data_IF_076161471474
#
_entry.id   IF_076161471474
#
_cell.length_a   1.000
_cell.length_b   1.000
_cell.length_c   1.000
_cell.angle_alpha   90.00
_cell.angle_beta   90.00
_cell.angle_gamma   90.00
#
_symmetry.space_group_name_H-M   'P 1'
#
loop_
_entity.id
_entity.type
_entity.pdbx_description
1 polymer ?
#
# COMPACT_ATOMS: atom_id res chain seq x y z
N UNK A 1 33.68 -10.43 -35.67
CA UNK A 1 32.42 -9.60 -36.25
C UNK A 1 31.44 -10.43 -35.36
N UNK A 2 29.81 -9.30 -35.36
CA UNK A 2 29.25 -9.87 -34.31
C UNK A 2 27.97 -9.62 -35.10
N UNK A 3 27.31 -10.56 -34.91
CA UNK A 3 25.87 -10.77 -36.04
C UNK A 3 25.09 -10.88 -34.98
N UNK A 4 23.61 -9.91 -34.97
CA UNK A 4 22.31 -9.84 -34.48
C UNK A 4 21.80 -11.51 -34.94
N UNK A 5 20.97 -12.23 -34.17
CA UNK A 5 20.08 -13.54 -34.66
C UNK A 5 18.84 -12.81 -34.25
N UNK A 6 18.48 -12.39 -33.27
CA UNK A 6 16.79 -12.30 -32.71
C UNK A 6 16.83 -11.16 -31.65
N UNK A 7 16.12 -10.32 -31.62
CA UNK A 7 15.62 -9.18 -30.93
C UNK A 7 14.16 -9.45 -30.62
N UNK A 8 13.57 -10.31 -29.83
CA UNK A 8 12.22 -10.65 -29.33
C UNK A 8 12.11 -10.88 -27.86
N UNK A 9 11.19 -10.34 -27.76
CA UNK A 9 10.15 -10.35 -26.03
C UNK A 9 12.02 -9.42 -25.38
N UNK A 10 12.31 -8.27 -25.97
CA UNK A 10 13.34 -7.50 -25.04
C UNK A 10 14.78 -8.75 -24.56
N UNK A 11 14.60 -10.22 -25.76
CA UNK A 11 15.81 -10.50 -25.46
C UNK A 11 16.72 -10.15 -26.45
N UNK A 12 18.00 -9.60 -26.95
CA UNK A 12 18.96 -10.08 -28.12
C UNK A 12 19.92 -11.09 -27.85
N UNK A 13 19.78 -11.43 -28.99
CA UNK A 13 20.60 -12.74 -29.17
C UNK A 13 21.47 -12.59 -30.53
N UNK A 14 22.62 -12.22 -30.17
CA UNK A 14 23.94 -12.23 -30.87
C UNK A 14 24.89 -13.12 -30.85
N UNK A 15 26.08 -13.29 -32.07
CA UNK A 15 27.10 -14.32 -32.05
C UNK A 15 28.18 -13.14 -31.72
N UNK A 16 29.28 -13.34 -30.47
CA UNK A 16 30.61 -12.95 -31.24
C UNK A 16 31.67 -14.12 -31.14
N UNK A 17 32.47 -13.33 -32.34
CA UNK A 17 33.73 -14.11 -32.85
C UNK A 17 35.04 -13.33 -32.50
N UNK A 18 35.37 -14.15 -31.30
CA UNK A 18 36.87 -13.57 -31.28
C UNK A 18 37.49 -14.94 -31.85
N UNK A 19 39.23 -14.00 -32.10
CA UNK A 19 39.88 -14.68 -33.24
C UNK A 19 40.92 -15.44 -31.89
N UNK A 20 41.74 -16.37 -32.81
CA UNK A 20 42.06 -17.62 -32.13
C UNK A 20 43.54 -16.96 -31.65
N UNK A 21 43.73 -15.84 -32.32
CA UNK A 21 44.95 -15.15 -31.67
C UNK A 21 44.61 -14.57 -29.89
N UNK A 22 43.75 -13.85 -29.96
CA UNK A 22 43.40 -13.30 -28.66
C UNK A 22 42.76 -14.10 -27.73
N UNK A 23 42.31 -15.38 -28.42
CA UNK A 23 41.67 -15.78 -27.02
C UNK A 23 43.02 -16.97 -26.50
N UNK A 24 44.28 -17.34 -27.38
CA UNK A 24 45.62 -17.74 -27.49
C UNK A 24 46.10 -17.08 -26.03
N UNK A 25 46.26 -15.31 -26.37
CA UNK A 25 46.64 -14.43 -25.27
C UNK A 25 46.15 -14.80 -24.15
N UNK A 26 44.94 -14.73 -23.89
CA UNK A 26 44.20 -14.91 -22.73
C UNK A 26 44.17 -16.04 -22.20
N UNK A 27 44.54 -17.17 -23.00
CA UNK A 27 44.78 -18.07 -21.96
C UNK A 27 45.88 -18.46 -21.66
N UNK A 28 47.32 -18.01 -22.37
CA UNK A 28 48.63 -17.80 -21.79
C UNK A 28 48.90 -16.90 -20.32
N UNK A 29 47.71 -16.05 -20.52
CA UNK A 29 47.93 -15.30 -19.28
C UNK A 29 47.52 -16.46 -18.13
N UNK A 30 46.33 -16.48 -18.43
CA UNK A 30 45.53 -17.41 -17.14
C UNK A 30 45.99 -18.14 -16.70
N UNK A 31 47.48 -19.39 -17.39
CA UNK A 31 48.49 -19.93 -17.31
C UNK A 31 49.17 -19.13 -16.61
N UNK A 32 49.76 -18.18 -16.92
CA UNK A 32 50.63 -16.82 -15.59
C UNK A 32 49.73 -17.29 -14.63
N UNK A 33 48.81 -16.69 -14.47
CA UNK A 33 48.04 -16.65 -12.74
C UNK A 33 48.01 -17.65 -12.17
N UNK A 34 47.90 -19.43 -13.51
CA UNK A 34 47.11 -20.62 -12.37
C UNK A 34 48.04 -21.41 -12.37
N UNK A 35 48.90 -20.73 -12.75
CA UNK A 35 50.40 -21.98 -12.53
C UNK A 35 50.70 -22.23 -11.33
N UNK A 36 50.88 -21.73 -9.91
CA UNK A 36 50.68 -21.80 -8.69
C UNK A 36 49.90 -22.60 -8.09
N UNK A 37 48.58 -22.99 -8.84
CA UNK A 37 47.61 -23.61 -8.52
C UNK A 37 47.66 -25.06 -9.06
N UNK A 38 47.81 -25.35 -9.46
CA UNK A 38 48.92 -27.29 -10.14
C UNK A 38 49.83 -27.44 -9.44
N UNK A 39 49.64 -28.71 -9.07
CA UNK A 39 51.21 -29.75 -8.62
C UNK A 39 50.81 -30.62 -9.66
N UNK A 40 52.31 -30.87 -9.81
CA UNK A 40 52.51 -31.94 -10.60
C UNK A 40 53.65 -32.48 -9.95
N UNK A 41 54.03 -34.15 -10.02
CA UNK A 41 55.10 -34.76 -9.95
C UNK A 41 56.26 -34.15 -10.66
N UNK A 42 57.77 -34.17 -9.84
CA UNK A 42 58.72 -33.99 -10.51
C UNK A 42 58.84 -32.47 -11.06
N UNK A 43 58.31 -31.40 -10.53
CA UNK A 43 57.88 -29.57 -10.79
C UNK A 43 58.23 -28.87 -9.82
N UNK A 44 58.89 -28.25 -9.52
CA UNK A 44 58.47 -27.31 -8.29
C UNK A 44 56.96 -26.30 -8.89
N UNK A 45 56.31 -26.56 -7.39
CA UNK A 45 54.91 -25.39 -7.66
C UNK A 45 55.29 -23.95 -8.49
N UNK A 46 54.38 -24.20 -9.56
CA UNK A 46 54.31 -22.30 -10.19
C UNK A 46 55.04 -22.53 -11.49
N UNK A 47 56.51 -23.86 -11.13
CA UNK A 47 57.33 -24.00 -12.52
C UNK A 47 57.27 -24.77 -13.56
N UNK A 48 56.05 -25.29 -13.45
CA UNK A 48 54.97 -26.25 -14.18
C UNK A 48 54.83 -26.01 -15.87
N UNK A 49 55.84 -26.16 -16.99
CA UNK A 49 55.39 -25.40 -18.09
C UNK A 49 53.89 -26.13 -18.82
N UNK A 50 53.14 -25.18 -19.20
CA UNK A 50 51.76 -25.37 -20.01
C UNK A 50 51.49 -26.71 -20.65
N UNK A 51 52.29 -27.09 -21.46
CA UNK A 51 52.17 -28.17 -22.30
C UNK A 51 52.13 -29.64 -21.34
N UNK A 52 52.55 -29.46 -20.03
CA UNK A 52 52.49 -30.32 -19.10
C UNK A 52 51.48 -30.50 -18.14
N UNK A 53 50.89 -29.61 -18.12
CA UNK A 53 49.60 -29.43 -17.22
C UNK A 53 48.57 -29.42 -18.61
N UNK A 54 48.23 -29.22 -19.40
CA UNK A 54 47.34 -29.52 -20.57
C UNK A 54 47.75 -30.94 -20.85
N UNK A 55 48.54 -31.52 -20.51
CA UNK A 55 48.54 -33.03 -20.97
C UNK A 55 47.75 -33.92 -19.58
N UNK A 56 48.06 -33.22 -18.69
CA UNK A 56 47.30 -34.26 -17.14
C UNK A 56 46.41 -33.59 -16.84
N UNK A 57 45.42 -32.19 -17.10
CA UNK A 57 44.46 -31.55 -16.75
C UNK A 57 43.15 -31.65 -17.78
N UNK A 58 44.06 -31.94 -19.28
CA UNK A 58 43.13 -31.33 -20.21
C UNK A 58 43.30 -29.96 -20.83
N UNK A 59 43.23 -29.87 -22.13
CA UNK A 59 43.51 -28.15 -22.51
C UNK A 59 41.86 -26.98 -22.18
N UNK A 60 41.47 -27.79 -21.76
CA UNK A 60 40.37 -27.08 -21.79
C UNK A 60 39.80 -26.32 -19.91
N UNK A 61 41.26 -27.18 -19.15
CA UNK A 61 41.28 -26.35 -17.72
C UNK A 61 41.88 -24.50 -17.56
N UNK A 62 41.86 -24.32 -18.77
CA UNK A 62 42.33 -22.47 -18.96
C UNK A 62 41.01 -22.16 -19.83
N UNK A 63 40.12 -22.65 -20.23
CA UNK A 63 38.79 -21.90 -21.27
C UNK A 63 38.23 -21.14 -20.51
N UNK A 64 37.44 -21.28 -19.46
CA UNK A 64 36.38 -21.18 -18.59
C UNK A 64 37.42 -19.68 -18.28
N UNK A 65 38.43 -19.96 -17.87
CA UNK A 65 39.36 -18.54 -17.19
C UNK A 65 39.73 -18.26 -17.71
N UNK A 66 39.70 -18.19 -18.99
CA UNK A 66 40.36 -17.62 -20.69
C UNK A 66 38.99 -16.71 -21.29
N UNK A 67 37.99 -17.22 -21.42
CA UNK A 67 36.82 -16.74 -21.53
C UNK A 67 36.26 -15.69 -20.65
N UNK A 68 36.31 -15.67 -19.47
CA UNK A 68 35.94 -14.70 -18.44
C UNK A 68 37.00 -13.43 -18.31
N UNK A 69 38.14 -13.63 -19.32
CA UNK A 69 39.33 -12.90 -19.25
C UNK A 69 38.78 -11.85 -20.43
N UNK A 70 38.57 -12.54 -21.87
CA UNK A 70 38.61 -12.31 -23.31
C UNK A 70 37.41 -11.49 -23.60
N UNK A 71 36.31 -12.18 -22.94
CA UNK A 71 34.97 -11.53 -23.13
C UNK A 71 33.88 -10.52 -22.88
N UNK A 72 34.99 -9.79 -21.84
CA UNK A 72 34.04 -8.47 -21.27
C UNK A 72 34.45 -7.34 -22.83
N UNK A 73 35.86 -7.33 -23.38
CA UNK A 73 35.77 -6.19 -23.92
C UNK A 73 34.92 -6.46 -25.39
N UNK A 74 34.98 -7.67 -26.48
CA UNK A 74 34.53 -7.64 -27.47
C UNK A 74 32.55 -7.35 -27.06
N UNK A 75 31.92 -8.12 -25.80
CA UNK A 75 30.85 -7.77 -25.50
C UNK A 75 30.04 -6.65 -25.35
N UNK A 76 30.97 -5.64 -24.42
CA UNK A 76 30.79 -4.00 -24.16
C UNK A 76 30.97 -3.41 -26.11
N UNK A 77 31.82 -3.73 -26.85
CA UNK A 77 32.19 -3.14 -28.41
C UNK A 77 30.53 -3.81 -29.17
N UNK A 78 30.11 -4.79 -28.87
CA UNK A 78 28.69 -5.37 -29.36
C UNK A 78 27.45 -4.60 -29.01
N UNK A 79 27.61 -4.47 -27.35
CA UNK A 79 26.52 -3.31 -26.92
C UNK A 79 26.18 -2.28 -27.75
N UNK A 80 27.12 -2.01 -27.54
CA UNK A 80 27.65 -0.16 -28.71
C UNK A 80 27.52 -0.07 -29.87
N UNK A 81 27.86 -1.30 -30.85
CA UNK A 81 27.44 -1.66 -31.99
C UNK A 81 26.33 -2.10 -32.93
N UNK A 82 25.56 -2.77 -31.52
CA UNK A 82 24.10 -3.04 -31.99
C UNK A 82 22.98 -1.42 -31.43
N UNK A 83 23.64 -0.86 -30.02
CA UNK A 83 22.81 0.18 -29.61
C UNK A 83 21.59 -0.19 -28.53
N UNK A 84 22.26 -1.52 -27.88
CA UNK A 84 21.29 -2.17 -27.35
C UNK A 84 21.48 -1.73 -25.87
N UNK A 85 20.01 -1.00 -24.83
CA UNK A 85 19.79 -0.75 -24.08
C UNK A 85 20.06 -2.20 -22.87
N UNK A 86 20.91 -2.43 -22.43
CA UNK A 86 20.50 -3.87 -21.59
C UNK A 86 20.76 -3.51 -20.29
N UNK A 87 19.82 -4.53 -19.79
CA UNK A 87 19.12 -4.13 -18.08
C UNK A 87 19.61 -5.14 -17.33
N UNK A 88 19.57 -6.15 -17.66
CA UNK A 88 20.60 -7.48 -17.23
C UNK A 88 21.85 -8.46 -17.51
N UNK A 89 22.56 -9.17 -16.59
CA UNK A 89 24.19 -9.73 -17.43
C UNK A 89 23.61 -10.90 -18.08
N UNK A 90 24.78 -10.57 -19.09
CA UNK A 90 24.47 -11.88 -20.31
C UNK A 90 24.58 -13.27 -19.72
N UNK A 91 23.76 -14.00 -20.59
CA UNK A 91 24.02 -15.76 -20.58
C UNK A 91 24.74 -15.88 -22.28
N UNK A 92 26.05 -16.43 -21.38
CA UNK A 92 26.84 -16.97 -22.76
C UNK A 92 27.46 -18.06 -22.63
N UNK A 93 27.38 -19.04 -23.82
CA UNK A 93 27.19 -20.00 -23.99
C UNK A 93 28.26 -19.96 -25.35
N UNK A 94 29.30 -21.29 -25.80
CA UNK A 94 29.99 -21.01 -27.05
C UNK A 94 30.00 -22.73 -27.25
N UNK A 95 30.13 -23.04 -28.60
CA UNK A 95 30.16 -24.31 -29.50
C UNK A 95 32.10 -24.84 -29.04
N UNK A 96 32.11 -25.67 -29.26
CA UNK A 96 33.59 -26.53 -29.24
C UNK A 96 34.57 -25.67 -29.66
N UNK A 97 35.63 -25.51 -28.78
CA UNK A 97 36.71 -25.08 -28.79
C UNK A 97 37.64 -25.62 -29.40
N UNK A 98 37.75 -25.32 -30.59
CA UNK A 98 39.22 -26.07 -31.25
C UNK A 98 40.18 -25.13 -31.36
N UNK A 99 41.84 -25.95 -31.01
CA UNK A 99 42.91 -25.03 -30.72
C UNK A 99 43.33 -24.70 -32.31
N UNK A 100 43.21 -23.05 -32.27
CA UNK A 100 43.78 -22.62 -33.28
C UNK A 100 42.97 -21.91 -34.23
N UNK A 101 41.74 -22.14 -33.74
CA UNK A 101 40.21 -21.54 -34.94
C UNK A 101 40.01 -20.51 -33.91
N UNK A 102 38.77 -19.77 -34.46
CA UNK A 102 38.08 -18.61 -33.66
C UNK A 102 37.51 -18.87 -32.84
N UNK A 103 36.97 -18.37 -31.75
CA UNK A 103 35.91 -18.96 -31.01
C UNK A 103 34.66 -17.71 -30.77
N UNK A 104 33.88 -18.51 -30.68
CA UNK A 104 32.22 -18.16 -31.37
C UNK A 104 31.30 -18.32 -30.14
N UNK A 105 31.23 -17.06 -29.59
CA UNK A 105 30.26 -16.84 -28.03
C UNK A 105 29.37 -16.71 -28.72
N UNK A 106 27.91 -17.26 -28.15
CA UNK A 106 26.11 -17.00 -28.44
C UNK A 106 25.53 -16.42 -27.39
N UNK A 107 25.58 -15.36 -27.39
CA UNK A 107 25.30 -14.11 -26.46
C UNK A 107 23.43 -14.28 -26.22
N UNK A 108 22.88 -14.31 -24.92
CA UNK A 108 21.68 -13.44 -25.30
C UNK A 108 21.94 -12.81 -23.55
N UNK A 109 21.07 -12.10 -23.87
CA UNK A 109 20.91 -11.01 -23.02
C UNK A 109 19.60 -9.48 -22.86
N UNK A 110 18.82 -9.83 -22.02
CA UNK A 110 17.47 -8.79 -21.38
C UNK A 110 17.85 -7.20 -21.73
N UNK A 111 17.18 -7.05 -22.81
CA UNK A 111 17.58 -5.23 -22.94
C UNK A 111 15.74 -4.54 -22.23
N UNK A 112 16.46 -3.40 -22.07
CA UNK A 112 15.04 -2.49 -21.46
C UNK A 112 13.71 -2.33 -22.95
N UNK A 113 13.16 -2.49 -22.45
CA UNK A 113 12.04 -3.23 -23.24
C UNK A 113 11.40 -1.67 -23.85
N UNK A 114 10.78 -1.68 -24.87
CA UNK A 114 10.50 -0.15 -25.45
C UNK A 114 8.88 -0.53 -25.86
N UNK A 115 8.22 0.10 -24.75
CA UNK A 115 6.72 -0.34 -25.24
C UNK A 115 6.41 0.72 -26.06
N UNK A 116 5.27 0.47 -26.84
CA UNK A 116 4.61 0.65 -27.78
C UNK A 116 3.39 1.16 -27.52
N UNK A 117 3.51 2.57 -27.04
CA UNK A 117 2.41 3.28 -26.39
C UNK A 117 0.76 3.29 -27.96
N UNK A 118 0.15 2.69 -27.05
CA UNK A 118 -1.51 2.66 -27.76
C UNK A 118 -2.39 3.70 -27.98
N UNK A 119 -3.17 3.82 -28.69
CA UNK A 119 -3.93 4.79 -28.52
C UNK A 119 -4.48 5.47 -26.79
N UNK A 120 -4.25 6.33 -26.56
CA UNK A 120 -4.90 6.83 -25.52
C UNK A 120 -6.40 8.23 -25.42
N UNK A 121 -6.55 8.14 -26.85
CA UNK A 121 -7.48 9.02 -27.14
C UNK A 121 -8.65 8.88 -26.89
N UNK A 122 -9.31 7.47 -26.39
CA UNK A 122 -10.55 7.29 -26.10
C UNK A 122 -10.07 7.05 -24.38
N UNK A 123 -9.30 7.74 -24.14
CA UNK A 123 -9.00 7.31 -21.93
C UNK A 123 -9.97 8.60 -21.84
N UNK A 124 -10.80 8.65 -20.88
CA UNK A 124 -11.89 9.54 -20.07
C UNK A 124 -11.62 9.45 -19.35
N UNK A 125 -11.17 10.66 -18.81
CA UNK A 125 -10.92 11.09 -17.07
C UNK A 125 -11.57 11.94 -16.94
N UNK A 126 -12.57 11.59 -15.76
CA UNK A 126 -13.70 12.23 -15.10
C UNK A 126 -12.81 13.29 -13.88
N UNK A 127 -13.10 14.53 -14.70
CA UNK A 127 -12.62 15.78 -14.00
C UNK A 127 -14.02 15.75 -12.25
N UNK A 128 -13.19 15.97 -11.54
CA UNK A 128 -13.97 16.16 -10.02
C UNK A 128 -13.51 17.70 -10.09
N UNK A 129 -14.93 18.49 -10.44
CA UNK A 129 -15.01 19.81 -9.97
C UNK A 129 -14.34 20.15 -8.50
N UNK A 130 -13.01 20.96 -9.16
CA UNK A 130 -12.41 21.71 -7.62
C UNK A 130 -13.20 23.39 -7.66
N UNK A 131 -14.53 23.42 -7.30
CA UNK A 131 -15.05 24.76 -7.19
C UNK A 131 -15.60 24.02 -5.91
N UNK A 132 -15.35 24.67 -4.91
CA UNK A 132 -16.18 24.99 -3.50
C UNK A 132 -17.28 25.96 -3.34
N UNK A 133 -18.07 25.14 -3.08
CA UNK A 133 -19.64 26.34 -2.77
C UNK A 133 -19.47 26.74 -1.26
N UNK A 134 -20.71 27.61 -1.45
CA UNK A 134 -21.09 27.77 -0.22
C UNK A 134 -21.46 27.01 1.15
N UNK A 135 -22.23 25.95 0.61
CA UNK A 135 -22.42 24.72 1.10
C UNK A 135 -21.56 23.93 1.46
N UNK A 136 -20.17 23.70 0.79
CA UNK A 136 -19.48 22.88 1.15
C UNK A 136 -18.43 23.35 2.38
N UNK A 137 -18.32 25.21 2.80
CA UNK A 137 -18.05 25.73 3.57
C UNK A 137 -18.87 25.83 5.00
N UNK A 138 -20.35 26.06 4.78
CA UNK A 138 -21.26 26.23 5.58
C UNK A 138 -21.37 24.68 6.49
N UNK A 139 -21.21 23.43 5.84
CA UNK A 139 -21.16 21.96 6.08
C UNK A 139 -19.96 21.97 6.91
N UNK A 140 -18.52 22.68 6.68
CA UNK A 140 -17.46 22.23 7.21
C UNK A 140 -17.18 23.41 8.63
N UNK A 141 -18.22 24.59 9.14
CA UNK A 141 -18.39 25.08 9.48
C UNK A 141 -18.85 24.31 11.00
N UNK A 142 -20.12 23.53 10.35
CA UNK A 142 -21.29 23.06 11.36
C UNK A 142 -20.36 21.79 11.72
N UNK A 143 -19.29 20.85 10.75
CA UNK A 143 -18.60 20.16 11.38
C UNK A 143 -17.63 21.05 12.79
N UNK A 144 -17.16 21.76 12.74
CA UNK A 144 -16.12 22.52 13.46
C UNK A 144 -17.11 23.33 14.96
N UNK A 145 -18.24 23.56 14.68
CA UNK A 145 -19.30 24.12 16.12
C UNK A 145 -19.63 22.49 16.70
N UNK A 146 -19.41 21.31 15.75
CA UNK A 146 -20.32 20.30 16.61
C UNK A 146 -18.72 19.67 17.14
N UNK A 147 -17.42 19.91 16.65
CA UNK A 147 -16.45 19.14 17.43
C UNK A 147 -16.26 20.14 18.81
N UNK A 148 -16.64 21.44 18.95
CA UNK A 148 -16.38 22.33 19.84
C UNK A 148 -17.73 22.40 20.60
N UNK A 149 -18.83 21.41 20.31
CA UNK A 149 -19.20 21.19 21.36
C UNK A 149 -19.49 21.31 22.61
N UNK A 150 -20.30 21.90 23.91
CA UNK A 150 -20.43 22.06 25.29
C UNK A 150 -21.65 20.93 25.74
N UNK A 151 -20.55 19.59 26.64
CA UNK A 151 -21.53 18.90 27.02
C UNK A 151 -22.38 19.52 28.48
N UNK A 152 -23.09 19.49 28.27
CA UNK A 152 -24.27 20.29 29.49
C UNK A 152 -24.78 19.74 30.51
N UNK A 153 -24.50 19.15 32.23
CA UNK A 153 -25.83 18.40 32.58
C UNK A 153 -27.25 19.01 32.60
N UNK A 154 -28.18 18.05 32.66
CA UNK A 154 -29.44 18.38 32.06
C UNK A 154 -29.96 17.80 33.48
N UNK A 155 -30.02 18.79 34.37
CA UNK A 155 -30.47 18.69 36.00
C UNK A 155 -31.84 18.59 35.77
N UNK A 156 -33.03 19.64 35.19
CA UNK A 156 -34.04 20.24 35.06
C UNK A 156 -34.75 20.14 33.55
N UNK A 157 -35.07 18.54 33.44
CA UNK A 157 -35.77 18.52 31.79
C UNK A 157 -35.48 17.13 31.13
N UNK A 158 -36.81 17.09 30.50
CA UNK A 158 -36.75 15.96 29.62
C UNK A 158 -35.94 15.71 28.48
N UNK A 159 -35.24 14.37 28.51
CA UNK A 159 -34.49 13.64 27.39
C UNK A 159 -35.40 13.78 26.24
N UNK A 160 -34.26 14.18 25.14
CA UNK A 160 -34.49 15.07 23.31
C UNK A 160 -33.78 13.73 22.32
N UNK A 161 -34.22 14.01 21.35
CA UNK A 161 -33.41 13.48 20.27
C UNK A 161 -31.68 14.18 20.37
N UNK A 162 -30.85 13.57 20.36
CA UNK A 162 -29.49 13.97 20.46
C UNK A 162 -28.37 13.93 21.78
N UNK A 163 -29.85 14.18 22.93
CA UNK A 163 -29.19 14.05 24.22
C UNK A 163 -28.31 12.30 24.28
N UNK A 164 -27.30 12.90 25.84
CA UNK A 164 -26.10 11.63 25.63
C UNK A 164 -27.51 11.46 26.88
N UNK A 165 -28.26 10.12 27.12
CA UNK A 165 -28.61 9.73 28.44
C UNK A 165 -27.62 8.27 28.88
N UNK A 166 -27.26 8.65 30.63
CA UNK A 166 -26.67 7.60 30.95
C UNK A 166 -28.53 6.91 31.84
N UNK A 167 -27.97 5.59 31.35
CA UNK A 167 -29.27 4.45 31.71
C UNK A 167 -28.60 3.32 32.47
N UNK A 168 -29.56 2.77 33.32
CA UNK A 168 -29.53 1.37 33.52
C UNK A 168 -30.88 0.76 32.95
N UNK A 169 -30.67 -0.36 32.68
CA UNK A 169 -31.62 -1.20 32.01
C UNK A 169 -31.39 -2.85 32.05
N UNK A 170 -32.46 -3.22 31.85
CA UNK A 170 -32.81 -4.96 32.22
C UNK A 170 -33.61 -5.50 31.27
N UNK A 171 -33.18 -6.32 30.88
CA UNK A 171 -34.10 -6.95 29.37
C UNK A 171 -34.67 -8.18 29.53
N UNK A 172 -35.97 -8.17 29.33
CA UNK A 172 -36.46 -9.49 29.58
C UNK A 172 -36.96 -10.33 28.05
N UNK A 173 -37.21 -11.01 28.13
CA UNK A 173 -38.08 -11.87 27.03
C UNK A 173 -38.76 -13.10 26.85
N UNK A 174 -40.29 -12.96 27.39
CA UNK A 174 -41.44 -13.67 27.62
C UNK A 174 -41.50 -13.66 28.70
N UNK A 175 -40.94 -13.37 29.45
CA UNK A 175 -40.45 -12.79 31.55
C UNK A 175 -39.69 -13.46 32.22
N UNK A 176 -38.43 -13.87 31.03
CA UNK A 176 -37.46 -14.24 31.45
C UNK A 176 -36.37 -13.48 30.95
N UNK A 177 -35.27 -13.19 32.18
CA UNK A 177 -34.19 -12.17 31.76
C UNK A 177 -33.07 -12.55 30.98
N UNK A 178 -32.73 -12.23 29.52
CA UNK A 178 -31.72 -12.61 28.81
C UNK A 178 -30.47 -12.14 28.99
N UNK A 179 -29.91 -12.79 28.43
CA UNK A 179 -28.36 -12.92 28.62
C UNK A 179 -27.69 -11.93 27.54
N UNK A 180 -27.06 -10.91 28.16
CA UNK A 180 -26.46 -9.14 27.36
C UNK A 180 -27.66 -8.59 27.68
N UNK A 181 -28.70 -8.64 28.17
CA UNK A 181 -30.02 -7.65 28.31
C UNK A 181 -30.12 -6.47 29.45
N UNK A 182 -28.60 -6.82 30.45
CA UNK A 182 -28.65 -5.74 31.14
C UNK A 182 -27.29 -5.16 31.21
N UNK A 183 -27.11 -3.72 30.95
CA UNK A 183 -25.82 -2.87 31.22
C UNK A 183 -26.62 -2.22 32.45
N UNK A 184 -25.29 -1.45 33.48
CA UNK A 184 -25.17 -0.31 34.33
C UNK A 184 -24.54 0.93 33.76
N UNK A 185 -25.26 2.08 34.22
CA UNK A 185 -24.37 3.04 33.64
C UNK A 185 -24.02 3.45 32.31
N UNK A 186 -24.88 3.15 31.65
CA UNK A 186 -24.53 2.96 30.18
C UNK A 186 -24.83 4.31 28.90
N UNK A 187 -24.11 4.94 28.58
CA UNK A 187 -23.80 6.21 28.21
C UNK A 187 -24.70 5.92 26.58
N UNK A 188 -26.17 5.99 26.39
CA UNK A 188 -26.87 6.21 24.97
C UNK A 188 -27.05 7.55 24.40
N UNK A 189 -26.66 7.50 23.53
CA UNK A 189 -26.82 8.99 22.45
C UNK A 189 -28.41 8.82 22.04
N UNK A 190 -29.08 9.62 22.13
CA UNK A 190 -30.67 9.61 21.71
C UNK A 190 -30.87 9.85 20.07
N UNK A 191 -31.15 8.65 19.02
CA UNK A 191 -31.22 8.84 17.83
C UNK A 191 -29.87 8.51 16.99
N UNK A 192 -28.85 8.12 17.89
CA UNK A 192 -27.92 7.14 17.28
C UNK A 192 -27.99 5.98 16.64
N UNK A 193 -28.92 5.27 16.45
CA UNK A 193 -30.03 3.76 16.29
C UNK A 193 -29.12 3.11 17.04
N UNK A 194 -28.02 2.86 17.85
CA UNK A 194 -27.13 1.80 18.88
C UNK A 194 -27.91 0.87 18.94
N UNK A 195 -29.27 0.83 19.55
CA UNK A 195 -30.13 0.47 20.12
C UNK A 195 -31.80 -0.28 19.14
N UNK A 196 -32.05 -1.35 19.39
CA UNK A 196 -33.04 -1.44 18.76
C UNK A 196 -34.42 -1.19 18.63
N UNK A 197 -35.12 -1.02 17.45
CA UNK A 197 -36.32 -0.96 17.46
C UNK A 197 -36.75 0.66 17.43
N UNK A 198 -37.38 0.90 18.21
CA UNK A 198 -38.22 2.13 18.80
C UNK A 198 -37.30 2.27 20.69
N UNK A 199 -36.57 1.59 20.99
CA UNK A 199 -36.11 1.70 22.38
C UNK A 199 -35.80 3.35 22.50
N UNK A 200 -35.01 4.12 21.34
CA UNK A 200 -34.66 5.31 21.57
C UNK A 200 -35.48 6.17 21.70
N UNK A 201 -36.24 6.39 21.21
CA UNK A 201 -37.78 6.96 20.82
C UNK A 201 -38.72 6.45 22.28
N UNK A 202 -38.55 5.52 23.28
CA UNK A 202 -39.19 5.31 24.18
C UNK A 202 -38.83 5.94 25.18
N UNK A 203 -37.27 6.33 25.14
CA UNK A 203 -36.45 7.18 26.11
C UNK A 203 -36.79 8.27 26.13
N UNK A 204 -36.78 9.05 25.11
CA UNK A 204 -37.54 10.40 24.68
C UNK A 204 -38.95 10.59 25.65
N UNK A 205 -38.20 11.92 26.65
CA UNK A 205 -39.67 12.52 27.11
C UNK A 205 -38.96 11.91 28.96
N UNK A 206 -38.58 11.13 29.19
CA UNK A 206 -38.43 11.13 30.58
C UNK A 206 -37.46 11.84 31.01
N UNK A 207 -37.15 11.91 32.25
CA UNK A 207 -36.56 12.95 33.24
C UNK A 207 -35.57 11.90 33.92
N UNK A 208 -34.52 12.81 34.44
CA UNK A 208 -33.59 12.10 35.34
C UNK A 208 -33.90 10.91 36.83
N UNK A 209 -34.13 10.32 37.33
CA UNK A 209 -34.69 9.18 37.82
C UNK A 209 -35.82 8.65 37.63
N UNK A 210 -36.18 9.05 36.17
CA UNK A 210 -37.64 8.59 36.35
C UNK A 210 -37.04 6.64 35.69
N UNK A 211 -38.10 5.19 36.42
CA UNK A 211 -38.48 4.40 35.74
C UNK A 211 -39.10 3.85 35.19
N UNK A 212 -39.08 3.47 34.33
CA UNK A 212 -40.30 3.32 33.51
C UNK A 212 -39.46 1.95 32.38
N UNK A 213 -40.62 1.43 31.36
CA UNK A 213 -40.98 0.34 30.75
C UNK A 213 -40.82 0.25 29.17
N UNK A 214 -39.77 -0.04 28.53
CA UNK A 214 -39.67 -0.04 26.86
C UNK A 214 -39.95 -1.36 26.61
N UNK A 215 -40.76 -1.54 25.34
CA UNK A 215 -41.47 -2.27 24.59
C UNK A 215 -40.63 -2.38 23.45
N UNK A 216 -39.61 -3.26 23.18
CA UNK A 216 -39.08 -3.22 21.61
C UNK A 216 -39.48 -4.83 20.70
N UNK A 217 -40.10 -4.76 19.66
CA UNK A 217 -39.34 -6.33 18.83
C UNK A 217 -38.06 -6.03 18.03
N UNK A 218 -37.78 -6.93 18.12
CA UNK A 218 -36.53 -7.11 17.56
C UNK A 218 -36.61 -7.27 16.27
N UNK A 219 -35.41 -6.91 15.18
CA UNK A 219 -35.40 -7.41 13.51
C UNK A 219 -35.47 -8.14 13.31
N UNK A 220 -36.16 -8.87 12.08
CA UNK A 220 -35.82 -10.01 11.79
C UNK A 220 -34.38 -11.16 11.40
N UNK A 221 -34.05 -9.57 11.10
CA UNK A 221 -32.09 -9.86 10.37
C UNK A 221 -31.35 -9.64 11.95
N UNK A 222 -31.82 -9.74 12.92
CA UNK A 222 -30.67 -9.64 14.03
C UNK A 222 -29.64 -10.42 14.42
N UNK A 223 -28.66 -9.81 14.66
CA UNK A 223 -27.35 -10.83 14.72
C UNK A 223 -27.30 -12.55 15.64
N UNK A 224 -28.22 -12.13 16.88
CA UNK A 224 -28.80 -13.36 17.32
C UNK A 224 -29.69 -13.84 17.48
N UNK A 225 -30.15 -14.99 16.81
CA UNK A 225 -31.07 -15.93 15.90
C UNK A 225 -32.33 -16.07 16.77
N UNK A 226 -31.72 -16.10 18.36
CA UNK A 226 -33.12 -16.78 19.50
C UNK A 226 -33.82 -15.32 19.56
N UNK A 227 -33.63 -14.06 19.25
CA UNK A 227 -34.02 -12.63 19.70
C UNK A 227 -35.17 -12.29 18.10
N UNK A 228 -34.63 -12.62 17.47
CA UNK A 228 -35.11 -12.04 15.48
C UNK A 228 -36.54 -11.97 15.65
N UNK A 229 -37.41 -11.05 15.55
CA UNK A 229 -38.71 -10.68 15.38
C UNK A 229 -39.41 -11.37 16.76
N UNK A 230 -38.51 -11.23 17.51
CA UNK A 230 -39.35 -11.52 19.24
C UNK A 230 -39.31 -10.04 19.94
N UNK A 231 -40.43 -9.98 21.11
CA UNK A 231 -40.70 -9.17 21.87
C UNK A 231 -40.08 -8.71 22.96
N UNK A 232 -39.41 -8.02 23.36
CA UNK A 232 -39.02 -7.44 24.29
C UNK A 232 -39.37 -6.21 25.04
N UNK A 233 -38.87 -7.04 26.71
CA UNK A 233 -39.79 -5.71 27.53
C UNK A 233 -38.21 -5.14 28.40
N UNK A 234 -37.72 -4.19 28.39
CA UNK A 234 -36.58 -3.59 29.39
C UNK A 234 -37.19 -2.74 30.24
N UNK A 235 -36.69 -2.99 31.35
CA UNK A 235 -36.84 -2.18 32.70
C UNK A 235 -35.95 -0.93 32.40
N UNK A 236 -36.64 0.09 32.26
CA UNK A 236 -35.13 1.28 32.15
C UNK A 236 -35.07 2.49 33.51
N UNK A 237 -33.94 2.52 33.77
CA UNK A 237 -33.82 3.99 34.55
C UNK A 237 -32.88 5.07 34.25
N UNK A 238 -33.13 6.34 34.19
CA UNK A 238 -32.34 7.58 34.00
C UNK A 238 -31.63 7.68 35.02
N UNK A 239 -30.28 7.38 34.80
CA UNK A 239 -29.27 8.21 36.15
C UNK A 239 -28.44 9.59 35.86
N UNK A 240 -28.79 10.01 34.64
CA UNK A 240 -28.18 11.32 34.31
C UNK A 240 -28.78 11.63 32.47
N UNK A 241 -29.08 13.10 32.28
CA UNK A 241 -29.12 13.35 31.23
C UNK A 241 -28.10 14.43 30.74
N UNK A 242 -27.24 14.27 29.92
CA UNK A 242 -26.69 15.41 29.55
C UNK A 242 -26.64 16.16 28.13
N UNK A 243 -26.37 16.80 27.51
CA UNK A 243 -27.25 17.63 26.14
C UNK A 243 -25.64 18.12 25.57
N UNK A 244 -25.62 18.42 24.31
CA UNK A 244 -24.61 18.66 23.71
C UNK A 244 -25.32 20.22 23.23
N UNK A 245 -24.93 21.73 24.05
CA UNK A 245 -24.35 22.54 23.77
C UNK A 245 -23.79 23.19 22.15
N UNK A 246 -24.80 23.41 21.70
CA UNK A 246 -23.59 23.78 20.16
C UNK A 246 -23.52 25.68 20.14
N UNK A 247 -22.16 25.95 20.59
CA UNK A 247 -21.77 27.25 20.66
C UNK A 247 -22.46 27.71 18.76
N UNK A 248 -23.08 29.65 18.93
CA UNK A 248 -24.18 30.27 18.04
C UNK A 248 -22.72 30.27 16.84
N UNK A 249 -22.37 29.96 15.93
CA UNK A 249 -21.34 30.10 14.73
C UNK A 249 -21.46 31.93 14.38
N UNK A 250 -20.55 32.41 15.14
CA UNK A 250 -20.58 33.89 14.97
C UNK A 250 -19.08 34.03 15.30
N UNK A 251 -18.50 35.60 15.63
CA UNK A 251 -17.35 36.67 15.47
C UNK A 251 -17.28 35.56 16.70
N UNK A 252 -17.64 35.27 18.24
CA UNK A 252 -17.17 34.83 19.44
C UNK A 252 -16.50 33.45 19.15
N UNK A 253 -17.40 32.73 18.19
CA UNK A 253 -16.98 31.67 17.95
C UNK A 253 -15.71 31.26 17.13
N UNK A 254 -15.73 32.25 15.87
CA UNK A 254 -14.51 32.27 15.15
C UNK A 254 -13.28 32.60 16.22
N UNK A 255 -13.53 33.46 17.28
CA UNK A 255 -12.35 33.92 18.25
C UNK A 255 -11.61 32.21 18.90
N UNK A 256 -12.63 31.63 19.50
CA UNK A 256 -12.79 30.64 20.55
C UNK A 256 -11.67 29.63 19.89
N UNK A 257 -12.12 29.01 18.23
CA UNK A 257 -11.62 27.89 17.92
C UNK A 257 -10.64 28.16 17.20
N UNK A 258 -10.13 29.62 16.66
CA UNK A 258 -8.93 30.25 15.39
C UNK A 258 -8.17 31.40 15.79
N UNK A 259 -7.75 32.00 15.01
CA UNK A 259 -6.51 33.00 15.52
C UNK A 259 -7.90 34.00 14.58
N UNK A 260 -8.49 33.92 14.31
CA UNK A 260 -9.48 34.70 13.38
C UNK A 260 -9.94 35.93 14.85
N UNK A 261 -10.59 36.95 14.07
CA UNK A 261 -11.79 38.15 15.49
C UNK A 261 -13.09 37.98 14.64
N UNK A 262 -13.39 37.82 12.92
CA UNK A 262 -14.80 37.50 12.80
C UNK A 262 -14.88 36.40 11.84
N UNK A 263 -16.13 35.67 11.88
CA UNK A 263 -16.95 34.79 11.34
C UNK A 263 -16.30 34.67 9.60
N UNK A 264 -16.43 35.97 9.41
CA UNK A 264 -15.97 36.19 7.72
C UNK A 264 -14.71 35.74 7.30
N UNK A 265 -13.66 36.00 8.43
CA UNK A 265 -12.08 35.84 8.35
C UNK A 265 -12.06 34.05 7.99
N UNK A 266 -12.75 33.34 9.43
CA UNK A 266 -13.30 31.50 9.54
C UNK A 266 -13.25 31.18 7.97
N UNK A 267 -14.19 31.98 7.66
CA UNK A 267 -15.25 31.17 6.41
C UNK A 267 -14.07 31.47 5.22
N UNK A 268 -13.33 32.83 5.29
CA UNK A 268 -12.71 32.78 3.84
C UNK A 268 -11.35 31.74 3.82
N UNK A 269 -11.01 31.18 5.54
CA UNK A 269 -9.62 30.29 5.13
C UNK A 269 -9.91 29.27 5.11
N UNK A 270 -11.40 28.83 5.52
CA UNK A 270 -12.05 27.57 5.40
C UNK A 270 -12.44 27.27 4.04
N UNK A 271 -12.80 27.95 3.12
CA UNK A 271 -13.23 28.22 1.64
C UNK A 271 -11.78 28.01 1.01
N UNK A 272 -10.65 28.31 1.66
CA UNK A 272 -9.39 28.54 1.17
C UNK A 272 -8.59 27.09 0.80
N UNK A 273 -8.87 26.03 2.60
CA UNK A 273 -7.83 24.88 3.16
C UNK A 273 -9.27 23.97 1.87
N UNK A 274 -10.55 24.15 2.08
CA UNK A 274 -11.05 23.23 0.89
C UNK A 274 -10.80 23.08 -0.44
N UNK A 275 -10.97 24.68 -1.35
CA UNK A 275 -9.89 24.25 -2.28
C UNK A 275 -8.53 23.84 -2.30
N UNK A 276 -7.96 23.59 -1.06
CA UNK A 276 -6.46 23.75 -1.68
C UNK A 276 -6.55 21.57 -0.79
N UNK A 277 -7.93 21.31 -0.56
CA UNK A 277 -7.60 20.03 -0.51
C UNK A 277 -8.18 19.18 -1.76
N UNK A 278 -8.78 19.86 -2.30
CA UNK A 278 -10.08 19.77 -3.76
C UNK A 278 -8.48 19.56 -5.25
N UNK A 279 -7.80 20.50 -4.66
CA UNK A 279 -6.32 20.60 -6.10
C UNK A 279 -5.42 19.85 -5.26
N UNK A 280 -5.42 18.94 -4.49
CA UNK A 280 -4.74 17.90 -4.03
C UNK A 280 -5.32 16.38 -4.44
N UNK A 281 -6.44 16.29 -4.64
CA UNK A 281 -7.05 15.08 -5.02
C UNK A 281 -7.30 14.79 -6.35
#
# INVERSE_FOLDING_TARGET
MTELKSHENNIAKFDLTVAAEDFQKAVDNVYKKNRSKYRVDGFRKGKVPKRIIEKMYGVEVFYDEAIQEVFPEPYNKAIDELNLEVIDQPSVDFDDIEKGKDVVFKVEVETKPHPTLGDYSELEVTEIPSEVTDEDVEHELKHQQEENARIIPVEDGEAKDGDTVNIDFDGFLDGERFEGGKAENYDLVLGSKSFVGDFEKQVEGHKVGDKFDVNVTFPEDYQAKEFQGKDAKFEVEINSISRKELPEIDDEFAKDISEFETLEELKEDTKKNLKKIRKNL
#
